data_IF_157603694547
#
_entry.id   IF_157603694547
#
_cell.length_a   1.000
_cell.length_b   1.000
_cell.length_c   1.000
_cell.angle_alpha   90.00
_cell.angle_beta   90.00
_cell.angle_gamma   90.00
#
_symmetry.space_group_name_H-M   'P 1'
#
loop_
_entity.id
_entity.type
_entity.pdbx_description
1 polymer ?
#
# COMPACT_ATOMS: atom_id res chain seq x y z
N UNK A 1 17.20 -8.87 -9.92
CA UNK A 1 16.58 -9.79 -10.77
C UNK A 1 17.73 -10.88 -11.43
N UNK A 2 18.76 -10.73 -11.10
CA UNK A 2 19.97 -11.62 -11.21
C UNK A 2 19.59 -13.05 -9.59
N UNK A 3 18.98 -13.22 -8.96
CA UNK A 3 18.79 -13.77 -7.69
C UNK A 3 17.56 -14.32 -8.03
N UNK A 4 16.58 -14.44 -9.01
CA UNK A 4 14.99 -14.82 -9.40
C UNK A 4 14.34 -14.78 -8.77
N UNK A 5 14.70 -13.68 -7.47
CA UNK A 5 12.88 -13.16 -7.20
C UNK A 5 11.77 -12.94 -8.04
N UNK A 6 10.58 -13.67 -7.32
CA UNK A 6 9.52 -13.02 -7.83
C UNK A 6 8.18 -12.30 -8.05
N UNK A 7 8.69 -12.06 -6.28
CA UNK A 7 7.91 -10.60 -5.78
C UNK A 7 8.81 -10.63 -4.62
N UNK A 8 9.15 -9.87 -4.30
CA UNK A 8 9.80 -8.71 -2.93
C UNK A 8 8.68 -8.28 -2.05
N UNK A 9 8.73 -8.45 -0.87
CA UNK A 9 8.05 -8.04 0.42
C UNK A 9 8.68 -6.90 0.95
N UNK A 10 8.40 -5.94 1.69
CA UNK A 10 8.44 -4.62 2.28
C UNK A 10 8.09 -4.51 3.63
N UNK A 11 8.95 -3.93 4.53
CA UNK A 11 8.03 -3.83 5.42
C UNK A 11 8.09 -2.16 5.82
N UNK A 12 6.98 -1.39 6.16
CA UNK A 12 6.96 0.16 6.27
C UNK A 12 5.86 -0.03 8.24
N UNK A 13 5.70 -0.68 8.12
CA UNK A 13 4.53 -0.67 9.77
C UNK A 13 3.82 0.45 9.55
N UNK A 14 3.97 1.60 9.93
CA UNK A 14 3.26 2.72 9.52
C UNK A 14 3.99 4.04 9.23
N UNK A 15 3.58 4.83 8.62
CA UNK A 15 4.21 6.17 8.07
C UNK A 15 3.53 7.66 9.13
N UNK A 16 2.77 6.83 10.68
CA UNK A 16 2.55 7.93 11.52
C UNK A 16 3.64 8.20 12.48
N UNK A 17 4.38 9.56 12.32
CA UNK A 17 5.87 9.69 13.11
C UNK A 17 4.90 9.46 14.43
N UNK A 18 4.33 9.32 14.88
CA UNK A 18 3.96 9.05 16.55
C UNK A 18 3.99 7.52 16.65
N UNK A 19 3.31 6.80 15.82
CA UNK A 19 3.44 5.07 16.00
C UNK A 19 4.80 4.98 15.90
N UNK A 20 5.51 5.16 14.89
CA UNK A 20 6.80 4.83 14.45
C UNK A 20 7.89 5.06 15.87
N UNK A 21 7.84 6.51 16.30
CA UNK A 21 9.11 6.76 17.39
C UNK A 21 8.37 5.78 18.63
N UNK A 22 7.35 5.29 18.84
CA UNK A 22 6.55 4.18 19.88
C UNK A 22 7.10 2.55 19.72
N UNK A 23 7.29 2.49 18.70
CA UNK A 23 7.91 0.75 18.31
C UNK A 23 9.19 0.44 17.33
N UNK A 24 9.48 0.84 16.28
CA UNK A 24 11.01 1.07 15.99
C UNK A 24 10.92 2.18 14.50
N UNK A 25 11.89 2.93 14.87
CA UNK A 25 12.39 4.09 13.54
C UNK A 25 12.83 2.93 12.65
N UNK A 26 12.19 2.08 12.59
CA UNK A 26 13.18 1.11 11.39
C UNK A 26 13.30 1.75 10.00
N UNK A 27 12.24 2.17 9.29
CA UNK A 27 12.29 2.82 7.96
C UNK A 27 11.49 4.43 8.02
N UNK A 28 12.16 5.45 7.31
CA UNK A 28 11.33 6.43 6.69
C UNK A 28 10.34 6.53 5.93
N UNK A 29 9.50 7.42 5.96
CA UNK A 29 9.28 7.13 4.39
C UNK A 29 9.93 7.53 2.89
N UNK A 30 11.07 8.55 3.23
CA UNK A 30 11.98 8.56 2.13
C UNK A 30 12.81 7.49 2.01
N UNK A 31 13.34 6.41 2.90
CA UNK A 31 14.15 5.72 2.43
C UNK A 31 13.23 4.20 1.79
N UNK A 32 11.69 4.45 2.64
CA UNK A 32 11.09 3.43 1.58
C UNK A 32 10.59 3.89 0.70
N UNK A 33 10.54 4.95 0.24
CA UNK A 33 10.44 5.52 -1.05
C UNK A 33 11.96 5.34 -2.02
N UNK A 34 12.55 5.63 -1.48
CA UNK A 34 14.45 5.42 -2.60
C UNK A 34 14.60 3.72 -2.46
N UNK A 35 13.63 3.14 -1.52
CA UNK A 35 13.64 1.46 -1.95
C UNK A 35 13.22 0.64 -3.02
N UNK A 36 11.71 1.42 -3.12
CA UNK A 36 10.70 0.77 -3.87
C UNK A 36 11.34 1.68 -5.42
N UNK A 37 12.02 3.02 -5.62
CA UNK A 37 12.30 3.51 -6.48
C UNK A 37 13.52 2.83 -7.45
N UNK A 38 14.60 1.94 -6.37
CA UNK A 38 15.73 1.32 -6.73
C UNK A 38 15.23 -0.35 -7.47
N UNK A 39 13.74 -0.44 -6.75
CA UNK A 39 13.72 -1.61 -6.77
C UNK A 39 12.78 -1.66 -8.50
N UNK A 40 11.55 -0.75 -8.66
CA UNK A 40 11.65 -0.81 -9.78
C UNK A 40 12.07 -0.18 -11.07
N UNK A 41 14.00 0.75 -10.62
CA UNK A 41 14.77 0.67 -11.83
C UNK A 41 14.99 -0.97 -11.86
N UNK A 42 15.11 -1.81 -11.31
CA UNK A 42 16.16 -2.72 -11.11
C UNK A 42 15.15 -3.71 -12.07
N UNK A 43 14.32 -3.06 -12.69
CA UNK A 43 12.94 -3.98 -13.45
C UNK A 43 12.20 -4.95 -12.36
N UNK A 44 11.56 -4.63 -11.75
CA UNK A 44 10.58 -4.98 -11.03
C UNK A 44 9.30 -4.25 -11.33
N UNK A 45 8.23 -5.45 -11.64
CA UNK A 45 6.98 -4.81 -11.87
C UNK A 45 6.31 -4.37 -10.72
N UNK A 46 5.44 -3.23 -10.40
CA UNK A 46 4.53 -2.94 -9.26
C UNK A 46 3.88 -3.86 -8.70
N UNK A 47 3.15 -4.50 -9.53
CA UNK A 47 2.62 -5.74 -8.37
C UNK A 47 3.36 -7.21 -8.12
N UNK A 48 4.51 -6.78 -7.87
CA UNK A 48 5.71 -7.91 -7.65
C UNK A 48 6.13 -7.26 -6.36
N UNK A 49 5.77 -5.93 -5.75
CA UNK A 49 6.06 -5.38 -4.80
C UNK A 49 5.10 -5.15 -3.90
N UNK A 50 5.21 -5.92 -2.67
CA UNK A 50 4.29 -5.72 -2.11
C UNK A 50 4.85 -5.19 -0.59
N UNK A 51 4.14 -4.49 0.49
CA UNK A 51 4.48 -3.79 1.61
C UNK A 51 3.53 -4.02 2.51
N UNK A 52 4.08 -4.82 3.26
CA UNK A 52 3.17 -4.67 4.78
C UNK A 52 3.45 -3.51 5.68
N UNK A 53 1.87 -3.07 5.97
CA UNK A 53 1.43 -2.35 6.75
C UNK A 53 0.89 -2.77 7.77
N UNK A 54 1.37 -2.23 9.18
CA UNK A 54 0.60 -3.05 10.25
C UNK A 54 -0.61 -2.56 10.27
N UNK A 55 -1.79 -2.71 11.55
CA UNK A 55 -3.36 -2.22 11.13
C UNK A 55 -3.39 -2.72 12.75
N UNK A 56 -3.74 -1.90 13.56
CA UNK A 56 -4.32 -2.20 15.01
C UNK A 56 -3.12 -1.80 16.08
N UNK A 57 -1.95 -1.08 16.12
CA UNK A 57 -0.99 -0.70 16.55
C UNK A 57 -1.76 0.25 18.09
N UNK A 58 -1.03 0.43 18.84
CA UNK A 58 -1.55 1.32 19.82
C UNK A 58 -1.49 2.31 19.89
N UNK A 59 -2.80 3.14 19.83
CA UNK A 59 -2.96 4.50 19.25
C UNK A 59 -3.15 4.68 17.84
N UNK A 60 -3.22 3.67 16.94
CA UNK A 60 -3.03 4.00 15.41
C UNK A 60 -5.02 4.20 15.50
N UNK A 61 -4.96 5.52 14.46
CA UNK A 61 -6.41 5.55 13.96
C UNK A 61 -6.71 4.93 12.47
N UNK A 62 -8.49 4.64 12.05
CA UNK A 62 -8.03 4.29 10.94
C UNK A 62 -7.82 5.12 9.36
N UNK A 63 -7.95 6.16 9.25
CA UNK A 63 -6.91 7.77 8.50
C UNK A 63 -5.36 7.60 8.52
N UNK A 64 -5.02 7.46 9.63
CA UNK A 64 -3.47 6.63 9.37
C UNK A 64 -3.16 5.84 9.20
N UNK A 65 -4.11 4.29 8.67
CA UNK A 65 -3.72 3.80 7.85
C UNK A 65 -4.11 3.68 6.72
N UNK A 66 -5.15 4.72 6.50
CA UNK A 66 -5.35 4.58 5.00
C UNK A 66 -4.40 5.46 4.42
N UNK A 67 -3.39 6.52 5.20
CA UNK A 67 -2.54 7.41 4.78
C UNK A 67 -1.62 6.45 4.05
N UNK A 68 -1.57 5.63 5.12
CA UNK A 68 -0.28 4.59 5.10
C UNK A 68 -1.03 3.95 3.53
N UNK A 69 -1.75 3.53 3.33
CA UNK A 69 -2.17 2.54 1.71
C UNK A 69 -1.69 3.43 1.08
N UNK A 70 -2.23 4.60 0.89
CA UNK A 70 -2.24 6.05 0.06
C UNK A 70 -0.70 5.97 -0.22
N UNK A 71 0.08 6.02 0.68
CA UNK A 71 1.35 6.43 0.48
C UNK A 71 2.04 5.12 -0.18
N UNK A 72 2.19 4.54 0.19
CA UNK A 72 2.59 3.12 -0.75
C UNK A 72 2.48 2.61 -1.94
N UNK A 73 0.79 3.20 -2.06
CA UNK A 73 0.36 3.16 -3.60
C UNK A 73 1.01 4.04 -4.71
N UNK A 74 1.13 5.20 -4.37
CA UNK A 74 1.63 6.37 -4.80
C UNK A 74 3.06 6.28 -5.05
N UNK A 75 3.88 5.20 -4.42
CA UNK A 75 4.91 4.87 -4.74
C UNK A 75 5.32 3.55 -5.54
N UNK A 76 3.74 3.23 -6.27
CA UNK A 76 4.14 1.75 -7.05
C UNK A 76 4.14 0.58 -6.76
N UNK A 77 3.91 0.14 -5.21
CA UNK A 77 3.72 -0.45 -4.37
C UNK A 77 2.32 -1.48 -3.87
N UNK A 78 2.02 -2.60 -3.86
CA UNK A 78 1.21 -3.51 -3.34
C UNK A 78 0.66 -3.32 -1.90
N UNK A 79 -0.09 -2.53 -1.47
CA UNK A 79 0.02 -2.25 0.24
C UNK A 79 -0.76 -4.03 0.67
N UNK A 80 -0.43 -4.61 1.58
CA UNK A 80 -0.95 -5.78 2.28
C UNK A 80 -1.15 -5.65 4.09
N UNK A 81 -2.33 -5.39 4.30
CA UNK A 81 -2.67 -5.29 6.12
C UNK A 81 -2.32 -6.25 6.56
N UNK A 82 -1.44 -6.62 7.98
CA UNK A 82 -1.31 -7.63 8.93
C UNK A 82 -1.64 -6.86 9.89
N UNK A 83 -2.44 -7.26 10.79
CA UNK A 83 -3.08 -7.40 12.06
C UNK A 83 -1.90 -7.07 13.07
N UNK A 84 -1.50 -6.63 13.80
CA UNK A 84 -0.88 -6.44 14.94
C UNK A 84 -1.00 -7.30 16.08
N UNK A 85 0.09 -8.12 16.47
CA UNK A 85 0.09 -8.82 17.41
C UNK A 85 1.33 -8.73 18.37
N UNK A 86 0.69 -8.28 19.72
CA UNK A 86 0.96 -7.76 20.36
C UNK A 86 2.37 -8.96 21.24
N UNK A 87 3.35 -8.12 20.92
CA UNK A 87 4.58 -9.80 21.74
C UNK A 87 4.57 -9.09 23.27
N UNK A 88 4.93 -10.31 24.13
CA UNK A 88 5.36 -10.07 25.31
C UNK A 88 7.02 -9.40 25.71
N UNK A 89 6.86 -8.67 26.42
CA UNK A 89 8.56 -8.61 26.82
C UNK A 89 8.95 -7.17 26.02
N UNK A 90 7.58 -6.66 24.68
CA UNK A 90 8.12 -5.22 23.93
C UNK A 90 7.11 -4.11 24.59
N UNK A 91 7.65 -2.92 24.47
CA UNK A 91 6.90 -1.91 25.09
C UNK A 91 5.33 -1.46 24.29
N UNK A 92 5.40 -1.80 23.15
CA UNK A 92 4.43 -2.30 22.28
C UNK A 92 3.13 -3.81 22.85
N UNK A 93 3.60 -4.08 23.89
CA UNK A 93 2.75 -4.93 24.58
C UNK A 93 2.32 -4.39 25.96
N UNK A 94 3.18 -3.73 26.64
CA UNK A 94 2.68 -2.63 27.65
C UNK A 94 1.63 -2.05 27.43
N UNK A 95 1.99 -1.17 26.18
CA UNK A 95 1.31 -0.29 25.77
C UNK A 95 -0.20 -0.91 25.54
N UNK A 96 -0.61 -2.48 24.73
CA UNK A 96 -1.79 -3.13 24.97
C UNK A 96 -2.53 -3.30 26.11
N UNK A 97 -1.59 -3.94 26.83
CA UNK A 97 -2.31 -4.24 28.36
C UNK A 97 -2.21 -3.09 29.19
N UNK A 98 -1.89 -1.99 28.91
CA UNK A 98 -2.70 -0.58 29.31
C UNK A 98 -3.56 -0.19 28.92
N UNK A 99 -4.28 -0.55 27.42
CA UNK A 99 -5.38 -0.54 26.86
C UNK A 99 -6.75 -1.55 27.17
N UNK A 100 -6.09 -2.75 27.56
CA UNK A 100 -7.10 -4.29 27.51
C UNK A 100 -6.09 -4.52 28.48
N UNK A 101 -6.06 -5.14 29.93
CA UNK A 101 -5.31 -5.44 31.30
C UNK A 101 -5.39 -7.16 30.75
N UNK A 102 -6.67 -7.93 30.20
CA UNK A 102 -7.18 -9.66 29.31
C UNK A 102 -5.56 -9.66 29.02
N UNK A 103 -5.22 -9.12 27.68
CA UNK A 103 -4.25 -9.29 26.86
C UNK A 103 -3.25 -9.77 27.81
N UNK A 104 -2.58 -9.48 28.84
CA UNK A 104 -1.55 -9.80 29.90
C UNK A 104 -1.62 -11.50 30.23
N UNK A 105 -2.75 -11.82 30.69
CA UNK A 105 -3.74 -13.13 31.13
C UNK A 105 -3.75 -14.38 30.10
N UNK A 106 -4.24 -13.48 28.52
CA UNK A 106 -5.42 -14.46 27.94
C UNK A 106 -3.74 -14.62 26.73
N UNK A 107 -2.83 -15.51 26.67
CA UNK A 107 -2.32 -15.44 25.56
C UNK A 107 -2.78 -15.80 24.01
N UNK A 108 -4.34 -16.27 24.15
CA UNK A 108 -4.79 -16.42 23.05
C UNK A 108 -5.51 -15.08 22.12
N UNK A 109 -5.59 -13.72 23.05
CA UNK A 109 -5.64 -12.48 22.87
C UNK A 109 -4.10 -11.82 22.18
N UNK A 110 -2.36 -12.49 21.99
CA UNK A 110 -1.73 -12.12 21.55
C UNK A 110 -1.58 -12.28 20.34
N UNK A 111 -2.40 -13.18 19.52
CA UNK A 111 -2.70 -13.65 18.45
C UNK A 111 -3.25 -12.83 17.36
N UNK A 112 -2.85 -12.24 16.28
CA UNK A 112 -3.36 -11.51 15.54
C UNK A 112 -4.41 -12.42 14.44
N UNK A 113 -4.61 -13.21 14.82
CA UNK A 113 -6.26 -14.08 14.15
C UNK A 113 -7.28 -14.54 15.30
N UNK A 114 -7.00 -13.77 16.64
CA UNK A 114 -7.95 -13.74 17.32
C UNK A 114 -7.89 -12.03 17.38
N UNK A 115 -9.30 -11.52 17.09
CA UNK A 115 -9.61 -10.03 17.49
C UNK A 115 -9.14 -8.79 18.69
N UNK A 116 -7.86 -8.79 18.75
CA UNK A 116 -7.44 -8.14 19.54
C UNK A 116 -8.93 -7.43 20.31
N UNK A 117 -8.76 -7.43 21.47
CA UNK A 117 -9.94 -6.20 22.52
C UNK A 117 -9.96 -4.49 22.00
N UNK A 118 -8.82 -4.46 22.22
CA UNK A 118 -8.05 -2.97 22.01
C UNK A 118 -7.98 -2.44 20.35
N UNK A 119 -8.15 -3.23 19.17
CA UNK A 119 -8.51 -3.09 18.04
C UNK A 119 -9.89 -2.78 17.90
N UNK A 120 -10.98 -3.47 18.55
CA UNK A 120 -12.06 -3.07 18.35
C UNK A 120 -12.50 -1.95 19.08
N UNK A 121 -11.78 -1.19 19.72
CA UNK A 121 -12.10 0.02 20.61
C UNK A 121 -11.66 0.91 19.70
N UNK A 122 -10.52 0.93 18.37
CA UNK A 122 -10.03 2.46 17.57
C UNK A 122 -10.67 1.87 16.53
N UNK A 123 -10.76 0.90 16.12
CA UNK A 123 -10.72 -0.23 14.32
C UNK A 123 -12.11 -1.23 14.37
N UNK A 124 -13.20 -0.97 14.50
CA UNK A 124 -14.58 -2.13 14.14
C UNK A 124 -14.41 -2.89 13.15
N UNK A 125 -14.49 -3.94 13.33
CA UNK A 125 -14.85 -5.38 12.01
C UNK A 125 -15.29 -4.30 10.91
N UNK A 126 -15.67 -3.47 11.02
CA UNK A 126 -16.12 -2.87 9.48
C UNK A 126 -15.50 -2.11 9.21
N UNK A 127 -14.79 -1.73 9.99
CA UNK A 127 -13.89 -0.67 9.11
C UNK A 127 -12.74 -1.25 8.42
N UNK A 128 -11.94 -2.42 9.67
CA UNK A 128 -10.94 -2.76 9.18
C UNK A 128 -11.43 -3.78 8.11
N UNK A 129 -12.92 -4.15 7.11
CA UNK A 129 -12.99 -4.65 6.26
C UNK A 129 -12.67 -3.38 5.41
N UNK A 130 -13.19 -2.41 5.52
CA UNK A 130 -13.38 -1.61 4.35
C UNK A 130 -11.75 -0.99 4.23
N UNK A 131 -10.88 -0.77 5.33
CA UNK A 131 -9.58 -0.75 4.93
C UNK A 131 -8.58 -1.52 3.84
N UNK A 132 -9.29 -3.01 4.50
CA UNK A 132 -8.60 -4.68 3.79
C UNK A 132 -9.27 -4.11 2.45
N UNK A 133 -10.24 -3.68 2.23
CA UNK A 133 -10.85 -3.16 0.49
C UNK A 133 -10.55 -2.41 0.33
N UNK A 134 -10.28 -1.07 0.76
CA UNK A 134 -9.42 -0.19 0.29
C UNK A 134 -7.88 -0.21 -0.20
N UNK A 135 -6.98 -1.62 0.52
CA UNK A 135 -5.90 -2.03 0.17
C UNK A 135 -5.93 -2.65 -0.90
N UNK A 136 -7.15 -3.41 -1.28
CA UNK A 136 -6.82 -3.99 -2.71
C UNK A 136 -7.66 -3.35 -4.10
N UNK A 137 -7.45 -2.18 -3.53
CA UNK A 137 -8.19 -1.09 -4.79
C UNK A 137 -9.62 -1.69 -5.04
N UNK A 138 -10.64 -1.74 -4.06
CA UNK A 138 -12.05 -2.74 -4.31
C UNK A 138 -13.06 -1.44 -4.09
N UNK A 139 -13.93 -0.83 -4.51
CA UNK A 139 -14.83 -0.12 -4.83
C UNK A 139 -15.75 -0.15 -3.83
N UNK A 140 -16.20 0.60 -2.65
CA UNK A 140 -16.85 0.29 -1.18
C UNK A 140 -15.89 1.06 -0.16
N UNK A 141 -14.76 1.25 -0.52
CA UNK A 141 -13.75 2.11 0.89
C UNK A 141 -13.85 3.63 0.29
N UNK A 142 -15.10 4.43 -0.19
CA UNK A 142 -14.90 5.47 -0.72
C UNK A 142 -15.35 6.23 0.45
N UNK A 143 -14.76 6.14 1.95
CA UNK A 143 -14.95 7.12 2.82
C UNK A 143 -13.66 7.05 3.52
N UNK A 144 -12.56 6.64 2.77
CA UNK A 144 -11.26 6.39 2.51
C UNK A 144 -10.42 7.59 1.21
N UNK A 145 -11.09 7.27 0.28
CA UNK A 145 -10.72 8.18 -1.12
C UNK A 145 -10.48 9.74 -0.25
N UNK A 146 -9.66 10.71 -0.88
CA UNK A 146 -9.45 11.31 -0.99
C UNK A 146 -10.28 12.68 -1.44
N UNK A 147 -11.14 13.61 -1.21
CA UNK A 147 -11.68 14.42 -2.05
C UNK A 147 -10.78 15.08 -2.75
N UNK A 148 -10.90 14.95 -3.93
CA UNK A 148 -9.96 15.57 -5.15
C UNK A 148 -8.91 14.85 -5.92
N UNK A 149 -9.51 13.60 -6.72
CA UNK A 149 -8.96 13.13 -7.51
C UNK A 149 -10.47 13.35 -8.48
N UNK A 150 -10.09 13.77 -9.64
CA UNK A 150 -11.21 14.20 -10.61
C UNK A 150 -10.89 13.09 -11.57
N UNK A 151 -11.87 12.07 -11.98
CA UNK A 151 -12.22 11.27 -12.36
C UNK A 151 -12.03 11.90 -14.22
N UNK A 152 -11.25 12.25 -14.71
CA UNK A 152 -10.73 12.55 -16.19
C UNK A 152 -10.57 11.21 -17.11
N UNK A 153 -12.03 10.48 -16.80
CA UNK A 153 -12.64 10.01 -18.08
C UNK A 153 -11.80 10.53 -19.57
N UNK A 154 -10.94 9.81 -19.96
CA UNK A 154 -10.61 10.48 -21.77
C UNK A 154 -11.93 10.53 -22.25
N UNK A 155 -12.22 11.60 -23.10
CA UNK A 155 -13.49 11.33 -23.71
C UNK A 155 -13.83 10.54 -24.50
N UNK A 156 -14.51 9.72 -24.98
CA UNK A 156 -14.72 8.49 -25.82
C UNK A 156 -14.44 9.07 -27.22
N UNK A 157 -13.38 8.58 -27.92
CA UNK A 157 -13.41 8.87 -28.99
C UNK A 157 -13.99 8.20 -30.50
N UNK A 158 -15.17 8.57 -30.57
CA UNK A 158 -16.28 8.42 -31.57
C UNK A 158 -15.45 8.14 -32.70
N UNK A 159 -16.02 6.85 -33.46
CA UNK A 159 -15.08 7.15 -34.73
C UNK A 159 -15.55 7.22 -35.65
N UNK A 160 -15.50 8.38 -36.31
CA UNK A 160 -16.25 9.31 -37.52
C UNK A 160 -15.70 9.99 -38.61
N UNK A 161 -14.68 9.52 -39.61
CA UNK A 161 -14.51 10.49 -40.69
C UNK A 161 -13.24 9.35 -41.47
N UNK A 162 -13.78 8.44 -42.27
CA UNK A 162 -13.28 7.99 -43.66
C UNK A 162 -13.37 9.16 -44.53
N UNK A 163 -12.29 9.62 -44.65
CA UNK A 163 -12.47 10.45 -46.64
C UNK A 163 -10.89 9.95 -46.94
N UNK A 164 -11.39 9.56 -48.18
CA UNK A 164 -10.39 8.88 -49.11
C UNK A 164 -9.67 10.22 -50.07
N UNK A 165 -8.21 10.73 -50.16
CA UNK A 165 -7.63 11.08 -51.09
C UNK A 165 -6.14 10.66 -51.73
N UNK A 166 -6.36 9.77 -52.82
CA UNK A 166 -4.80 9.54 -54.03
C UNK A 166 -4.25 10.09 -54.49
N UNK A 167 -3.52 10.12 -54.23
CA UNK A 167 -2.37 10.55 -55.29
C UNK A 167 -0.99 10.86 -54.61
N UNK A 168 0.06 9.91 -55.26
CA UNK A 168 0.33 9.79 -56.17
C UNK A 168 1.67 10.26 -55.92
N UNK A 169 3.03 9.93 -56.10
CA UNK A 169 4.48 10.44 -57.00
C UNK A 169 5.64 9.73 -56.45
N UNK A 170 6.18 8.66 -56.56
CA UNK A 170 7.50 8.41 -57.29
C UNK A 170 8.85 8.79 -56.93
N UNK A 171 10.00 7.82 -56.69
CA UNK A 171 11.39 8.38 -56.90
C UNK A 171 12.28 8.27 -55.77
N UNK A 172 13.32 7.85 -55.02
CA UNK A 172 14.33 7.64 -55.55
C UNK A 172 15.10 6.97 -54.74
N UNK A 173 16.04 6.06 -54.78
CA UNK A 173 16.88 5.40 -54.44
C UNK A 173 18.33 5.59 -55.88
N UNK A 174 19.62 4.81 -54.92
CA UNK A 174 20.36 5.17 -53.59
C UNK A 174 21.81 5.97 -53.93
N UNK A 175 22.86 5.86 -53.58
CA UNK A 175 23.22 3.84 -54.00
C UNK A 175 24.54 3.53 -51.63
N UNK A 176 24.57 2.44 -52.63
CA UNK A 176 25.80 2.06 -51.05
C UNK A 176 27.10 2.80 -51.36
N UNK A 177 27.76 2.34 -50.02
CA UNK A 177 29.42 2.12 -50.70
C UNK A 177 29.83 2.33 -48.95
N UNK A 178 30.13 1.71 -48.40
CA UNK A 178 31.34 0.37 -48.13
C UNK A 178 31.53 0.19 -46.86
#
# INVERSE_FOLDING_TARGET
KRAHFVTLRLSLESVDPAIGRAGSDKVSRDQYARAVANLLDAGYEPERLETYLLVGLPGQTPESVADAIAFVRSQGAVPKLAEFSPLPGTRMFADACARSPEIASEPLLQNNTAWAPYIGRTIDPQTLQDLKDFAKGRRGAARFSAPGGDDETPPDASPSDRCLSSEDSRADRPPECR
#
